data_IF_137835610547
#
_entry.id   IF_137835610547
#
_cell.length_a   1.000
_cell.length_b   1.000
_cell.length_c   1.000
_cell.angle_alpha   90.00
_cell.angle_beta   90.00
_cell.angle_gamma   90.00
#
_symmetry.space_group_name_H-M   'P 1'
#
loop_
_entity.id
_entity.type
_entity.pdbx_description
1 polymer ?
#
# COMPACT_ATOMS: atom_id res chain seq x y z
N UNK A 1 9.40 28.85 -19.43
CA UNK A 1 9.65 28.63 -17.96
C UNK A 1 9.88 27.22 -17.75
N UNK A 2 10.84 26.77 -17.14
CA UNK A 2 11.21 25.51 -16.74
C UNK A 2 10.57 25.48 -15.34
N UNK A 3 9.68 24.08 -14.94
CA UNK A 3 9.23 23.69 -13.65
C UNK A 3 9.99 23.16 -12.88
N UNK A 4 10.29 23.81 -11.60
CA UNK A 4 10.81 23.76 -10.60
C UNK A 4 11.57 22.31 -10.58
N UNK A 5 10.54 21.48 -10.54
CA UNK A 5 11.08 19.73 -10.23
C UNK A 5 11.78 19.64 -11.69
N UNK A 6 11.61 20.29 -13.13
CA UNK A 6 12.35 19.60 -14.02
C UNK A 6 13.96 19.73 -13.45
N UNK A 7 14.35 21.09 -13.14
CA UNK A 7 15.54 21.91 -12.79
C UNK A 7 16.31 21.00 -11.89
N UNK A 8 15.30 20.32 -10.90
CA UNK A 8 16.02 19.36 -9.94
C UNK A 8 16.39 17.85 -10.15
N UNK A 9 15.12 17.34 -11.46
CA UNK A 9 15.35 16.42 -12.07
C UNK A 9 17.34 16.43 -12.96
N UNK A 10 17.07 17.51 -13.24
CA UNK A 10 18.52 17.57 -13.99
C UNK A 10 19.80 17.58 -13.31
N UNK A 11 19.34 17.83 -12.16
CA UNK A 11 20.75 16.99 -10.80
C UNK A 11 20.97 16.27 -10.55
N UNK A 12 20.19 15.16 -11.22
CA UNK A 12 20.27 13.59 -10.90
C UNK A 12 21.85 13.06 -11.13
N UNK A 13 22.08 12.94 -12.30
CA UNK A 13 23.70 12.47 -12.97
C UNK A 13 24.61 12.85 -11.80
N UNK A 14 24.39 14.58 -11.02
CA UNK A 14 25.51 15.18 -10.76
C UNK A 14 25.42 14.67 -8.96
N UNK A 15 24.29 14.56 -8.81
CA UNK A 15 23.84 13.70 -7.29
C UNK A 15 24.52 12.03 -7.28
N UNK A 16 24.06 11.72 -7.99
CA UNK A 16 24.36 10.41 -8.24
C UNK A 16 26.33 10.15 -8.46
N UNK A 17 26.76 10.60 -9.12
CA UNK A 17 28.59 10.44 -8.60
C UNK A 17 28.93 10.53 -7.49
N UNK A 18 28.32 12.06 -6.90
CA UNK A 18 28.58 12.34 -5.80
C UNK A 18 28.51 11.16 -4.46
N UNK A 19 27.45 11.10 -4.88
CA UNK A 19 26.71 9.72 -3.80
C UNK A 19 27.82 8.42 -4.13
N UNK A 20 28.07 7.94 -5.12
CA UNK A 20 28.88 7.05 -5.55
C UNK A 20 30.49 7.32 -5.21
N UNK A 21 31.00 8.54 -4.77
CA UNK A 21 31.82 8.95 -4.49
C UNK A 21 31.86 9.01 -2.83
N UNK A 22 30.65 8.40 -2.52
CA UNK A 22 30.61 8.45 -0.70
C UNK A 22 30.12 9.55 0.02
N UNK A 23 29.78 10.57 -0.75
CA UNK A 23 29.30 12.08 0.04
C UNK A 23 28.30 11.69 0.50
N UNK A 24 28.05 11.98 2.09
CA UNK A 24 26.73 12.33 2.63
C UNK A 24 26.13 13.21 2.30
N UNK A 25 24.40 12.54 1.98
CA UNK A 25 23.22 13.49 1.52
C UNK A 25 23.46 14.94 2.03
N UNK A 26 23.84 15.28 3.14
CA UNK A 26 24.03 16.56 3.52
C UNK A 26 25.06 17.62 2.86
N UNK A 27 26.37 16.76 2.70
CA UNK A 27 27.52 17.47 2.08
C UNK A 27 27.10 17.77 0.36
N UNK A 28 26.52 16.49 -0.22
CA UNK A 28 25.87 16.75 -2.03
C UNK A 28 24.69 18.08 -1.69
N UNK A 29 24.18 18.09 -0.57
CA UNK A 29 23.41 19.69 -0.78
C UNK A 29 23.56 20.99 -0.49
N UNK A 30 25.09 20.78 0.32
CA UNK A 30 26.11 22.09 0.42
C UNK A 30 27.01 22.15 -0.21
N UNK A 31 27.29 21.35 -1.22
CA UNK A 31 28.26 21.31 -2.69
C UNK A 31 27.11 21.73 -3.77
N UNK A 32 25.64 21.27 -3.80
CA UNK A 32 25.02 21.94 -4.51
C UNK A 32 24.44 23.05 -4.14
N UNK A 33 24.30 23.68 -3.38
CA UNK A 33 23.70 25.05 -2.65
C UNK A 33 22.28 24.84 -2.27
N UNK A 34 22.33 23.54 -2.02
CA UNK A 34 20.44 23.13 -1.72
C UNK A 34 20.53 23.53 -0.39
N UNK A 35 19.67 24.55 -0.15
CA UNK A 35 18.94 24.75 1.10
C UNK A 35 18.10 23.58 2.05
N UNK A 36 17.88 22.44 1.24
CA UNK A 36 17.40 21.47 2.30
C UNK A 36 17.82 20.16 1.67
N UNK A 37 18.72 19.48 2.40
CA UNK A 37 18.75 17.71 2.49
C UNK A 37 17.89 17.02 1.81
N UNK A 38 16.31 17.08 1.87
CA UNK A 38 15.07 16.33 1.16
C UNK A 38 15.32 16.65 0.05
N UNK A 39 15.53 17.32 -0.64
CA UNK A 39 15.69 17.79 -2.52
C UNK A 39 16.55 16.41 -2.45
N UNK A 40 17.69 16.03 -2.22
CA UNK A 40 18.75 15.15 -2.89
C UNK A 40 18.18 14.24 -2.40
N UNK A 41 17.78 13.63 -1.01
CA UNK A 41 17.18 12.20 -0.14
C UNK A 41 16.02 12.12 -1.53
N UNK A 42 14.97 12.95 -1.34
CA UNK A 42 13.77 12.46 -2.65
C UNK A 42 13.87 12.19 -3.82
N UNK A 43 14.91 13.25 -4.38
CA UNK A 43 15.77 12.64 -5.67
C UNK A 43 16.02 11.21 -5.93
N UNK A 44 17.21 10.52 -4.81
CA UNK A 44 17.37 9.55 -4.81
C UNK A 44 16.92 8.16 -4.41
N UNK A 45 15.68 8.56 -3.69
CA UNK A 45 14.62 7.72 -3.05
C UNK A 45 13.47 7.50 -4.97
N UNK A 46 13.44 8.45 -5.50
CA UNK A 46 12.65 8.40 -6.65
C UNK A 46 13.12 7.58 -8.00
N UNK A 47 14.61 7.86 -7.88
CA UNK A 47 15.54 6.93 -8.11
C UNK A 47 15.54 5.61 -8.16
N UNK A 48 15.48 4.94 -7.08
CA UNK A 48 15.47 3.74 -6.33
C UNK A 48 14.25 3.16 -6.70
N UNK A 49 13.10 3.85 -6.60
CA UNK A 49 11.83 3.47 -6.89
C UNK A 49 11.41 3.38 -8.31
N UNK A 50 12.26 3.21 -9.60
CA UNK A 50 11.77 2.67 -10.58
C UNK A 50 12.44 2.09 -10.82
N UNK A 51 13.21 1.40 -10.56
CA UNK A 51 14.13 0.09 -10.58
C UNK A 51 13.26 -0.96 -9.91
N UNK A 52 12.46 -0.45 -8.72
CA UNK A 52 11.90 -1.62 -8.07
C UNK A 52 10.06 -1.67 -8.79
N UNK A 53 9.77 -0.66 -9.87
CA UNK A 53 8.80 -0.12 -9.80
C UNK A 53 8.33 -1.72 -11.63
N UNK A 54 8.77 -2.76 -11.34
CA UNK A 54 8.42 -3.75 -12.35
C UNK A 54 7.24 -4.98 -11.62
N UNK A 55 7.29 -4.44 -10.41
CA UNK A 55 6.04 -5.77 -9.91
C UNK A 55 4.94 -4.82 -9.38
N UNK A 56 3.91 -5.02 -10.03
CA UNK A 56 2.47 -4.37 -9.90
C UNK A 56 1.92 -4.71 -8.45
N UNK A 57 1.81 -3.87 -7.46
CA UNK A 57 1.35 -4.10 -5.94
C UNK A 57 -0.21 -4.94 -6.52
N UNK A 58 -0.40 -6.06 -6.81
CA UNK A 58 -1.21 -6.81 -7.16
C UNK A 58 -2.35 -6.78 -5.49
N UNK A 59 -3.32 -5.54 -6.06
CA UNK A 59 -4.43 -5.43 -5.14
C UNK A 59 -5.20 -6.77 -4.96
N UNK A 60 -4.90 -7.29 -3.62
CA UNK A 60 -5.56 -7.94 -3.00
C UNK A 60 -7.17 -7.96 -3.96
N UNK A 61 -7.72 -8.97 -4.34
CA UNK A 61 -9.58 -8.94 -4.14
C UNK A 61 -9.95 -9.37 -3.23
N UNK A 62 -11.22 -9.35 -2.68
CA UNK A 62 -11.94 -9.53 -2.13
C UNK A 62 -12.47 -10.94 -1.92
N UNK A 63 -11.97 -11.76 -0.92
CA UNK A 63 -12.62 -13.37 -0.52
C UNK A 63 -14.01 -13.67 -0.78
N UNK A 64 -14.23 -14.27 -1.86
CA UNK A 64 -15.52 -14.73 -2.40
C UNK A 64 -15.85 -15.99 -0.95
N UNK A 65 -17.20 -16.12 -0.45
CA UNK A 65 -17.34 -16.83 0.57
C UNK A 65 -17.29 -18.33 0.01
N UNK A 66 -16.67 -19.03 0.13
CA UNK A 66 -16.86 -20.55 -0.25
C UNK A 66 -17.75 -21.55 -0.05
N UNK A 67 -17.85 -22.15 -0.87
CA UNK A 67 -18.90 -23.28 -0.57
C UNK A 67 -19.61 -23.79 0.73
N UNK A 68 -18.32 -24.32 1.25
CA UNK A 68 -17.94 -24.62 2.72
C UNK A 68 -18.80 -23.76 3.72
N UNK A 69 -18.59 -22.35 3.94
CA UNK A 69 -18.62 -21.46 4.80
C UNK A 69 -20.67 -21.25 4.24
N UNK A 70 -21.12 -21.33 2.89
CA UNK A 70 -22.36 -21.19 2.78
C UNK A 70 -22.78 -22.91 3.24
N UNK A 71 -22.73 -23.86 3.69
CA UNK A 71 -23.26 -24.98 3.84
C UNK A 71 -23.42 -24.97 5.65
N UNK A 72 -22.09 -24.48 6.57
CA UNK A 72 -21.99 -24.23 7.72
C UNK A 72 -22.96 -23.29 8.39
N UNK A 73 -23.45 -22.23 7.33
CA UNK A 73 -23.96 -21.04 8.00
C UNK A 73 -25.79 -21.84 7.55
N UNK A 74 -26.24 -22.35 6.67
CA UNK A 74 -27.53 -23.18 6.24
C UNK A 74 -28.13 -24.38 7.26
N UNK A 75 -26.84 -24.52 7.59
CA UNK A 75 -27.10 -26.04 8.82
C UNK A 75 -27.31 -25.29 10.49
N UNK A 76 -26.52 -23.93 9.84
CA UNK A 76 -27.02 -22.91 11.73
C UNK A 76 -28.68 -22.66 11.43
N UNK A 77 -28.83 -22.11 10.48
CA UNK A 77 -29.79 -21.13 10.33
C UNK A 77 -31.19 -22.32 9.92
N UNK A 78 -30.84 -23.68 9.15
CA UNK A 78 -31.87 -24.71 9.79
C UNK A 78 -32.31 -24.93 11.32
N UNK A 79 -30.91 -25.36 12.24
CA UNK A 79 -30.96 -24.96 13.92
C UNK A 79 -31.91 -24.08 14.37
N UNK A 80 -31.70 -22.84 13.72
CA UNK A 80 -32.11 -21.46 14.78
C UNK A 80 -33.79 -21.43 14.40
N UNK A 81 -34.42 -22.40 12.66
CA UNK A 81 -35.69 -21.99 12.42
C UNK A 81 -36.33 -22.74 13.20
N UNK A 82 -35.53 -24.16 13.17
CA UNK A 82 -36.12 -25.34 14.26
C UNK A 82 -36.71 -24.78 15.72
N UNK A 83 -35.69 -24.69 16.32
CA UNK A 83 -35.64 -23.95 17.54
C UNK A 83 -36.92 -22.56 17.65
N UNK A 84 -37.07 -21.85 16.46
CA UNK A 84 -38.21 -21.04 16.60
C UNK A 84 -39.44 -21.83 16.40
N UNK A 85 -39.58 -22.51 15.49
CA UNK A 85 -40.83 -23.13 15.55
C UNK A 85 -40.97 -23.84 16.92
N UNK A 86 -40.25 -24.83 17.31
CA UNK A 86 -40.41 -25.00 18.58
C UNK A 86 -40.92 -24.08 20.05
N UNK A 87 -40.34 -23.21 19.54
CA UNK A 87 -40.84 -22.06 20.43
C UNK A 87 -42.05 -21.80 20.04
N UNK A 88 -42.35 -21.27 19.04
CA UNK A 88 -43.74 -20.64 18.19
C UNK A 88 -44.37 -22.06 19.19
N UNK A 89 -45.18 -23.13 18.56
CA UNK A 89 -45.56 -24.23 19.08
C UNK A 89 -45.64 -24.75 20.63
N UNK A 90 -44.56 -24.07 21.94
CA UNK A 90 -44.66 -24.40 22.56
C UNK A 90 -46.03 -23.53 23.11
N UNK A 91 -45.36 -21.97 22.77
CA UNK A 91 -46.29 -20.91 23.35
C UNK A 91 -47.36 -20.72 22.52
N UNK A 92 -47.88 -21.20 21.49
CA UNK A 92 -49.64 -21.52 20.89
C UNK A 92 -50.39 -22.40 20.84
N UNK A 93 -49.70 -22.93 21.90
CA UNK A 93 -50.80 -24.21 22.62
C UNK A 93 -51.48 -23.21 24.18
N UNK A 94 -52.69 -22.73 23.33
CA UNK A 94 -53.77 -22.82 24.08
C UNK A 94 -54.83 -23.80 24.51
#
# INVERSE_FOLDING_TARGET
MARKYEKVQEMLPVVRQLAEAGDTQQQIADKLGLNNVKVVRNLLWKEKKKDVQGVPRQRSRKTAKTLQEYKYENKRLKMEVELLRDFLSLTERK
#
